data_IF_598196889299
#
_entry.id   IF_598196889299
#
_cell.length_a   1.000
_cell.length_b   1.000
_cell.length_c   1.000
_cell.angle_alpha   90.00
_cell.angle_beta   90.00
_cell.angle_gamma   90.00
#
_symmetry.space_group_name_H-M   'P 1'
#
loop_
_entity.id
_entity.type
_entity.pdbx_description
1 polymer ?
#
# COMPACT_ATOMS: atom_id res chain seq x y z
N UNK A 1 51.22 -6.59 41.89
CA UNK A 1 50.88 -4.49 41.43
C UNK A 1 51.75 -4.21 40.28
N UNK A 2 50.44 -3.68 39.32
CA UNK A 2 50.83 -3.84 38.42
C UNK A 2 50.23 -2.60 37.63
N UNK A 3 50.68 -1.74 37.35
CA UNK A 3 50.35 0.31 37.01
C UNK A 3 49.64 -0.10 35.86
N UNK A 4 48.72 0.83 35.95
CA UNK A 4 47.98 1.37 34.56
C UNK A 4 48.65 2.27 33.91
N UNK A 5 48.68 1.84 32.59
CA UNK A 5 49.21 3.24 31.36
C UNK A 5 48.27 4.20 31.39
N UNK A 6 48.30 5.45 31.66
CA UNK A 6 47.82 6.80 31.15
C UNK A 6 48.84 6.97 29.76
N UNK A 7 47.69 7.39 28.88
CA UNK A 7 48.37 7.87 27.46
C UNK A 7 47.22 9.25 27.27
N UNK A 8 47.89 9.89 27.40
CA UNK A 8 47.82 11.67 26.83
C UNK A 8 48.17 11.83 25.81
N UNK A 9 47.65 12.46 24.74
CA UNK A 9 48.03 13.96 23.77
C UNK A 9 46.93 14.49 23.33
N UNK A 10 46.75 15.73 23.74
CA UNK A 10 45.74 16.36 22.56
C UNK A 10 46.82 16.75 21.24
N UNK A 11 45.93 16.98 20.19
CA UNK A 11 45.34 18.70 19.60
C UNK A 11 44.90 18.83 18.65
N UNK A 12 43.75 19.58 18.82
CA UNK A 12 43.03 20.29 17.59
C UNK A 12 43.69 21.14 16.65
N UNK A 13 42.82 21.51 15.81
CA UNK A 13 43.00 22.53 14.46
C UNK A 13 41.83 22.73 14.56
N UNK A 14 40.99 23.79 14.84
CA UNK A 14 40.08 24.86 14.27
C UNK A 14 40.27 25.08 12.62
N UNK A 15 38.95 24.81 12.24
CA UNK A 15 38.97 25.35 10.40
C UNK A 15 37.68 26.37 10.21
N UNK A 16 38.31 27.30 9.53
CA UNK A 16 37.73 28.73 9.28
C UNK A 16 37.34 28.45 7.94
N UNK A 17 36.06 28.66 7.34
CA UNK A 17 35.81 29.06 5.77
C UNK A 17 34.83 30.04 5.83
N UNK A 18 35.65 30.83 5.17
CA UNK A 18 34.91 32.46 4.73
C UNK A 18 33.57 31.99 4.00
N UNK A 19 32.81 34.11 4.28
CA UNK A 19 32.30 34.50 3.62
C UNK A 19 32.41 35.08 2.31
N UNK A 20 31.90 34.98 1.88
CA UNK A 20 30.83 36.16 0.20
C UNK A 20 29.96 35.03 -0.36
N UNK A 21 29.00 35.96 -1.55
CA UNK A 21 28.32 37.38 -1.32
C UNK A 21 27.20 37.46 -1.81
N UNK A 22 26.87 38.80 -1.34
CA UNK A 22 25.48 39.47 -1.49
C UNK A 22 24.69 39.53 -3.39
N UNK A 23 23.57 39.90 -3.53
CA UNK A 23 22.73 39.82 -4.11
C UNK A 23 21.66 41.34 -3.25
N UNK A 24 21.09 42.30 -3.75
CA UNK A 24 20.42 43.39 -3.06
C UNK A 24 18.73 43.20 -3.69
N UNK A 25 18.01 42.96 -2.93
CA UNK A 25 16.91 43.88 -3.46
C UNK A 25 15.72 44.65 -2.56
N UNK A 26 15.93 45.31 -2.53
CA UNK A 26 14.73 46.54 -2.18
C UNK A 26 14.80 46.79 -0.89
N UNK A 27 14.79 47.58 0.06
CA UNK A 27 14.35 48.49 1.02
C UNK A 27 12.87 48.64 1.02
N UNK A 28 11.73 48.84 1.38
CA UNK A 28 10.34 49.73 1.84
C UNK A 28 10.33 49.63 3.60
N UNK A 29 10.84 50.86 3.83
CA UNK A 29 10.18 51.19 5.39
C UNK A 29 8.61 51.88 5.60
N UNK A 30 8.02 51.60 6.63
CA UNK A 30 7.06 52.09 6.77
C UNK A 30 6.59 52.25 8.46
N UNK A 31 6.82 53.07 8.58
CA UNK A 31 6.22 54.61 9.52
C UNK A 31 5.59 54.34 10.37
N UNK A 32 5.40 54.15 11.65
CA UNK A 32 4.01 54.32 12.29
C UNK A 32 4.40 54.74 13.88
N UNK A 33 3.47 55.77 14.00
CA UNK A 33 3.88 57.05 14.74
C UNK A 33 3.33 56.34 16.34
N UNK A 34 4.47 56.18 17.37
CA UNK A 34 4.24 56.03 18.72
C UNK A 34 2.88 57.16 19.36
N UNK A 35 1.94 56.76 19.32
CA UNK A 35 0.89 57.59 20.47
C UNK A 35 1.60 57.25 21.85
N UNK A 36 2.19 58.19 22.15
CA UNK A 36 2.60 58.65 23.53
C UNK A 36 1.64 58.67 24.99
N UNK A 37 0.55 57.39 25.50
CA UNK A 37 0.33 58.08 26.58
C UNK A 37 0.85 58.00 27.84
N UNK A 38 1.54 58.28 28.45
CA UNK A 38 1.47 58.41 30.30
C UNK A 38 0.80 58.17 30.84
N UNK A 39 1.23 56.95 31.76
CA UNK A 39 0.45 56.51 32.90
C UNK A 39 2.21 56.24 34.06
N UNK A 40 1.58 56.81 35.08
CA UNK A 40 2.34 56.93 36.14
C UNK A 40 2.80 55.41 36.51
N UNK A 41 4.17 55.29 36.36
CA UNK A 41 4.63 53.87 37.22
C UNK A 41 4.58 54.15 38.24
N UNK A 42 3.87 53.39 39.06
CA UNK A 42 3.40 53.19 40.48
C UNK A 42 4.47 52.18 40.93
N UNK A 43 5.93 52.81 41.49
CA UNK A 43 6.51 51.25 42.42
C UNK A 43 6.32 51.37 43.80
N UNK A 44 5.32 50.26 43.71
CA UNK A 44 4.85 49.50 44.91
C UNK A 44 6.52 48.89 45.42
N UNK A 45 6.90 49.51 46.42
CA UNK A 45 7.85 48.84 47.26
C UNK A 45 7.12 47.51 48.01
N UNK A 46 7.31 46.89 47.52
CA UNK A 46 6.88 45.48 48.21
C UNK A 46 7.65 45.25 48.96
N UNK A 47 7.79 45.32 50.64
CA UNK A 47 8.26 44.93 51.74
C UNK A 47 9.47 43.64 51.64
N UNK A 48 10.32 43.55 51.71
CA UNK A 48 10.76 41.79 52.01
C UNK A 48 10.28 41.14 53.14
N UNK A 49 9.15 40.80 52.63
CA UNK A 49 8.42 39.13 53.17
C UNK A 49 9.54 38.15 52.83
N UNK A 50 10.09 37.53 53.54
CA UNK A 50 10.73 36.01 53.56
C UNK A 50 10.51 35.32 51.52
N UNK A 51 11.83 34.94 50.93
CA UNK A 51 10.90 34.81 49.48
C UNK A 51 10.07 33.26 50.22
N UNK A 52 8.65 33.76 50.16
CA UNK A 52 8.23 32.42 49.77
C UNK A 52 8.68 31.83 48.78
N UNK A 53 9.53 31.14 48.66
CA UNK A 53 9.83 29.86 47.36
C UNK A 53 8.84 30.00 46.46
N UNK A 54 8.55 30.52 45.74
CA UNK A 54 7.54 30.66 44.80
C UNK A 54 7.87 29.18 44.02
N UNK A 55 7.08 28.36 44.33
CA UNK A 55 7.00 26.89 43.53
C UNK A 55 7.23 27.20 41.74
N UNK A 56 8.77 26.30 41.32
CA UNK A 56 9.02 26.22 40.13
C UNK A 56 7.60 25.74 39.51
N UNK A 57 7.11 26.15 38.24
CA UNK A 57 5.45 26.26 37.99
C UNK A 57 5.64 24.45 37.17
N UNK A 58 5.39 23.56 38.24
CA UNK A 58 5.36 22.40 38.07
C UNK A 58 3.74 21.76 37.43
N UNK A 59 3.41 20.93 36.61
CA UNK A 59 2.58 20.51 36.29
C UNK A 59 2.04 19.73 36.86
N UNK A 60 0.31 20.09 36.87
CA UNK A 60 -0.54 19.15 37.95
C UNK A 60 0.14 17.24 38.06
N UNK A 61 0.17 16.77 39.60
CA UNK A 61 0.22 15.24 39.17
C UNK A 61 -0.53 14.76 38.00
N UNK A 62 -1.65 15.29 37.95
CA UNK A 62 -2.63 14.52 36.93
C UNK A 62 -1.99 15.05 35.40
N UNK A 63 -1.53 15.50 35.36
CA UNK A 63 -1.23 15.83 33.73
C UNK A 63 -0.47 14.99 33.10
N UNK A 64 -1.24 14.33 31.86
CA UNK A 64 -0.76 13.39 31.12
C UNK A 64 -0.15 13.94 29.72
N UNK A 65 0.32 14.07 28.73
CA UNK A 65 1.26 15.03 27.85
C UNK A 65 0.38 14.29 26.87
N UNK A 66 -0.62 15.32 25.75
CA UNK A 66 -1.10 14.83 24.66
C UNK A 66 -0.50 14.04 23.67
N UNK A 67 0.71 13.93 23.49
CA UNK A 67 1.70 12.70 22.40
C UNK A 67 2.30 11.94 23.40
N UNK A 68 1.76 11.30 24.73
CA UNK A 68 2.51 10.61 25.46
C UNK A 68 1.16 9.76 26.16
N UNK A 69 -0.32 9.76 25.83
CA UNK A 69 -1.23 9.16 26.40
C UNK A 69 -0.71 7.57 27.11
N UNK A 70 -1.44 7.21 28.37
CA UNK A 70 -1.06 6.22 29.28
C UNK A 70 -1.49 5.02 28.22
N UNK A 71 -0.04 3.78 28.46
CA UNK A 71 -0.48 3.03 27.33
C UNK A 71 -0.20 1.69 27.79
N UNK A 72 -0.96 0.20 27.89
CA UNK A 72 -1.04 -1.02 28.16
C UNK A 72 0.92 -1.42 28.61
N UNK A 73 1.37 -0.68 27.84
CA UNK A 73 3.46 -1.21 28.16
C UNK A 73 3.88 0.10 27.77
N UNK A 74 5.19 0.36 28.26
CA UNK A 74 5.97 1.21 28.32
C UNK A 74 6.56 1.59 26.55
N UNK A 75 5.86 2.85 26.26
CA UNK A 75 6.00 3.86 24.74
C UNK A 75 7.61 3.38 24.44
N UNK A 76 8.22 3.12 24.88
CA UNK A 76 10.11 3.85 24.57
C UNK A 76 10.72 2.69 24.25
N UNK A 77 9.91 1.46 24.48
CA UNK A 77 10.46 0.43 23.94
C UNK A 77 10.28 0.07 22.29
N UNK A 78 11.22 -0.19 21.73
CA UNK A 78 11.53 -0.67 19.95
C UNK A 78 10.57 -1.49 19.93
N UNK A 79 9.54 -2.89 20.88
CA UNK A 79 8.59 -3.88 20.81
C UNK A 79 7.36 -2.78 20.24
N UNK A 80 6.85 -1.61 21.50
CA UNK A 80 5.54 -0.84 21.23
C UNK A 80 5.72 -0.06 20.17
N UNK A 81 6.92 0.23 19.99
CA UNK A 81 7.11 1.15 18.08
C UNK A 81 6.93 0.48 17.13
N UNK A 82 7.43 -0.71 17.09
CA UNK A 82 6.61 -1.78 16.14
C UNK A 82 5.56 -1.89 16.10
N UNK A 83 5.25 -1.90 16.93
CA UNK A 83 3.28 -2.67 16.99
C UNK A 83 3.01 -1.32 16.31
N UNK A 84 2.79 -0.20 17.03
CA UNK A 84 2.16 0.80 16.30
C UNK A 84 2.59 1.11 14.48
N UNK A 85 4.10 0.93 14.08
CA UNK A 85 4.58 1.27 12.82
C UNK A 85 3.69 0.27 12.27
N UNK A 86 3.76 -1.08 12.56
CA UNK A 86 2.96 -2.25 11.81
C UNK A 86 1.14 -2.15 11.83
N UNK A 87 0.54 -1.48 13.16
CA UNK A 87 -0.70 -1.06 12.83
C UNK A 87 -1.03 -0.45 11.80
N UNK A 88 -0.02 0.92 11.69
CA UNK A 88 -0.60 1.78 10.90
C UNK A 88 -0.30 1.55 9.38
N UNK A 89 1.32 0.50 9.31
CA UNK A 89 1.31 0.07 7.68
C UNK A 89 -0.11 -1.35 7.32
N UNK A 90 -0.28 -1.94 8.54
CA UNK A 90 -1.70 -2.74 7.91
C UNK A 90 -3.01 -1.97 7.57
N UNK A 91 -3.29 -0.94 8.46
CA UNK A 91 -4.26 -0.02 7.61
C UNK A 91 -4.16 0.76 6.73
N UNK A 92 -2.96 1.36 5.90
CA UNK A 92 -2.31 2.00 5.17
C UNK A 92 -2.17 1.03 3.93
N UNK A 93 -1.89 0.09 4.10
CA UNK A 93 -1.34 -0.78 2.71
C UNK A 93 -2.62 -1.88 2.52
N UNK A 94 -4.01 -1.54 1.72
CA UNK A 94 -4.81 -2.35 1.26
C UNK A 94 -3.71 -3.84 0.70
N UNK A 95 -2.94 -3.81 -0.28
CA UNK A 95 -1.86 -4.80 -0.70
C UNK A 95 -0.52 -4.86 -0.24
N UNK A 96 -0.68 -6.20 0.69
CA UNK A 96 0.39 -6.91 1.06
C UNK A 96 0.98 -8.58 0.78
N UNK A 97 2.17 -8.63 0.24
CA UNK A 97 2.65 -10.13 -0.21
C UNK A 97 3.53 -10.01 0.88
N UNK A 98 3.67 -11.25 1.36
CA UNK A 98 4.24 -12.29 2.00
C UNK A 98 5.25 -13.01 2.02
N UNK A 99 6.82 -12.84 1.68
CA UNK A 99 7.84 -13.42 1.54
C UNK A 99 8.18 -14.30 2.91
N UNK A 100 8.86 -15.62 2.44
CA UNK A 100 9.94 -16.03 3.57
C UNK A 100 11.22 -15.91 3.21
N UNK A 101 11.96 -15.63 3.98
CA UNK A 101 13.39 -15.15 3.91
C UNK A 101 14.03 -15.97 4.20
N UNK A 102 15.08 -16.11 3.45
CA UNK A 102 16.28 -17.63 4.31
C UNK A 102 17.37 -16.94 4.35
N UNK A 103 18.25 -16.56 5.34
CA UNK A 103 19.52 -16.04 5.24
C UNK A 103 20.27 -15.46 4.14
N UNK A 104 19.82 -13.99 3.76
CA UNK A 104 19.72 -12.87 2.76
C UNK A 104 21.20 -12.00 3.32
N UNK A 105 21.89 -12.25 2.66
CA UNK A 105 22.74 -10.96 2.67
C UNK A 105 22.94 -9.37 2.75
N UNK A 106 23.54 -8.20 2.88
CA UNK A 106 22.90 -7.35 2.33
C UNK A 106 23.21 -6.57 1.10
N UNK A 107 24.27 -7.64 0.55
CA UNK A 107 24.44 -7.16 -1.16
C UNK A 107 23.37 -7.65 -1.73
N UNK A 108 23.08 -8.91 -1.23
CA UNK A 108 21.75 -9.64 -2.14
C UNK A 108 20.25 -8.84 -1.93
N UNK A 109 20.06 -8.37 -0.68
CA UNK A 109 18.94 -7.49 -0.11
C UNK A 109 19.10 -6.35 -1.12
N UNK A 110 20.00 -5.28 -1.40
CA UNK A 110 20.37 -4.55 -2.40
C UNK A 110 20.21 -4.65 -3.40
N UNK A 111 20.51 -6.32 -4.27
CA UNK A 111 20.53 -6.60 -5.43
C UNK A 111 18.74 -6.46 -5.68
N UNK A 112 18.19 -7.55 -5.05
CA UNK A 112 17.01 -7.70 -5.32
C UNK A 112 15.94 -6.36 -5.23
N UNK A 113 16.45 -4.77 -4.49
CA UNK A 113 15.56 -3.86 -4.29
C UNK A 113 15.79 -3.42 -5.17
N UNK A 114 17.23 -3.08 -6.14
CA UNK A 114 17.51 -2.66 -7.20
C UNK A 114 16.86 -2.99 -8.38
N UNK A 115 16.86 -4.81 -8.35
CA UNK A 115 16.16 -4.86 -9.60
C UNK A 115 13.99 -4.53 -9.06
N UNK A 116 13.66 -4.85 -8.49
CA UNK A 116 12.64 -4.33 -8.06
C UNK A 116 12.13 -3.24 -8.30
N UNK A 117 13.30 -2.17 -8.04
CA UNK A 117 13.05 -1.07 -8.34
C UNK A 117 12.79 -0.25 -9.81
N UNK A 118 13.55 -1.08 -10.41
CA UNK A 118 13.68 -1.17 -11.84
C UNK A 118 12.68 -1.70 -12.84
N UNK A 119 12.37 -2.49 -12.01
CA UNK A 119 10.70 -3.84 -12.77
C UNK A 119 9.73 -2.37 -12.29
N UNK A 120 9.52 -1.77 -11.06
CA UNK A 120 8.34 -0.77 -10.87
C UNK A 120 8.59 0.40 -11.63
N UNK A 121 10.01 1.06 -12.15
CA UNK A 121 9.89 1.97 -13.05
C UNK A 121 9.82 1.88 -14.25
N UNK A 122 9.42 0.39 -14.87
CA UNK A 122 8.87 0.09 -16.08
C UNK A 122 7.34 -0.04 -16.37
N UNK A 123 6.50 -0.03 -14.94
CA UNK A 123 4.95 0.46 -15.46
C UNK A 123 5.02 1.47 -15.45
N UNK A 124 4.11 1.53 -17.01
CA UNK A 124 3.62 3.13 -17.19
C UNK A 124 2.73 3.42 -16.06
N UNK A 125 3.16 4.77 -16.03
CA UNK A 125 2.05 5.66 -15.08
C UNK A 125 0.64 5.84 -14.84
N UNK A 126 -0.33 5.67 -14.37
CA UNK A 126 -1.91 5.15 -15.12
C UNK A 126 -2.31 6.84 -15.10
N UNK A 127 -3.16 6.54 -16.77
CA UNK A 127 -3.57 8.03 -17.83
C UNK A 127 -3.93 8.74 -16.47
N UNK A 128 -3.52 9.97 -16.95
CA UNK A 128 -4.31 11.35 -16.24
C UNK A 128 -5.46 10.97 -16.61
N UNK A 129 -6.25 10.95 -14.62
CA UNK A 129 -7.59 11.19 -14.87
C UNK A 129 -8.29 12.35 -15.27
N UNK A 130 -10.03 12.41 -16.27
CA UNK A 130 -10.33 13.36 -16.71
C UNK A 130 -10.34 14.61 -15.47
N UNK A 131 -10.00 15.02 -14.41
CA UNK A 131 -9.83 15.97 -13.35
C UNK A 131 -8.22 16.73 -13.60
N UNK A 132 -7.59 15.92 -14.22
CA UNK A 132 -6.02 16.41 -14.74
C UNK A 132 -4.90 16.60 -13.96
N UNK A 133 -5.39 15.95 -12.73
CA UNK A 133 -4.58 15.48 -11.40
C UNK A 133 -3.61 14.54 -11.82
N UNK A 134 -2.33 14.79 -11.72
CA UNK A 134 -1.53 13.40 -12.23
C UNK A 134 -1.16 12.60 -10.86
N UNK A 135 -1.84 10.98 -11.25
CA UNK A 135 -1.73 10.56 -10.43
C UNK A 135 -0.32 10.26 -9.55
N UNK A 136 -0.17 10.13 -8.32
CA UNK A 136 0.55 10.11 -7.61
C UNK A 136 1.43 8.87 -7.78
N UNK A 137 3.31 9.07 -8.18
CA UNK A 137 3.96 7.73 -8.54
C UNK A 137 3.78 6.39 -7.22
N UNK A 138 3.41 5.38 -7.24
CA UNK A 138 3.55 4.83 -6.69
C UNK A 138 5.02 3.97 -6.73
N UNK A 139 5.52 3.98 -7.58
CA UNK A 139 6.49 3.15 -7.34
C UNK A 139 8.15 3.26 -6.27
N UNK A 140 7.98 4.67 -5.58
CA UNK A 140 8.58 4.66 -4.68
C UNK A 140 8.24 3.98 -3.63
N UNK A 141 6.94 4.17 -3.24
CA UNK A 141 6.23 4.19 -2.09
C UNK A 141 6.20 2.19 -1.95
N UNK A 142 6.45 1.73 -2.83
CA UNK A 142 6.55 0.06 -2.72
C UNK A 142 7.45 -0.28 -2.34
N UNK A 143 8.00 -0.62 -1.43
CA UNK A 143 8.99 -1.21 -0.86
C UNK A 143 9.04 -2.77 -0.08
N UNK A 144 9.98 -3.96 -0.11
CA UNK A 144 10.26 -5.02 0.80
C UNK A 144 10.57 -4.59 1.81
N UNK A 145 10.05 -5.02 2.60
CA UNK A 145 10.40 -5.06 4.23
C UNK A 145 10.24 -6.12 4.90
N UNK A 146 11.47 -6.40 5.82
CA UNK A 146 11.89 -7.52 6.81
C UNK A 146 11.05 -7.09 8.31
N UNK A 147 10.15 -7.65 8.01
CA UNK A 147 9.04 -7.91 9.66
C UNK A 147 9.64 -8.72 10.27
N UNK A 148 9.13 -8.35 11.86
CA UNK A 148 9.62 -8.64 12.89
C UNK A 148 7.97 -9.95 13.20
N UNK A 149 7.84 -10.93 13.09
CA UNK A 149 6.68 -11.44 12.80
C UNK A 149 6.09 -11.70 14.38
N UNK A 150 6.81 -11.90 15.38
CA UNK A 150 5.88 -11.87 17.09
C UNK A 150 5.38 -10.76 16.78
N UNK A 151 5.79 -9.28 16.43
CA UNK A 151 5.65 -8.15 16.46
C UNK A 151 4.32 -7.73 15.55
N UNK A 152 4.37 -8.11 14.44
CA UNK A 152 3.58 -8.38 13.52
C UNK A 152 2.03 -8.97 13.58
N UNK A 153 2.50 -10.30 13.97
CA UNK A 153 1.15 -10.87 14.36
C UNK A 153 0.50 -10.33 15.49
N UNK A 154 1.09 -9.52 16.77
CA UNK A 154 0.16 -8.79 17.98
C UNK A 154 -0.77 -7.49 16.83
N UNK A 155 0.40 -6.37 16.17
CA UNK A 155 -0.14 -5.67 15.42
C UNK A 155 -1.68 -6.05 14.55
N UNK A 156 -1.30 -7.37 14.02
CA UNK A 156 -2.65 -7.77 13.37
C UNK A 156 -4.02 -8.39 14.26
N UNK A 157 -3.82 -9.00 15.41
CA UNK A 157 -4.86 -8.77 16.19
C UNK A 157 -5.78 -7.26 16.60
N UNK A 158 -4.84 -6.94 16.92
CA UNK A 158 -5.19 -5.16 17.24
C UNK A 158 -5.73 -4.48 16.68
N UNK A 159 -5.28 -5.09 15.23
CA UNK A 159 -6.49 -4.32 13.80
C UNK A 159 -7.45 -4.83 13.41
N UNK A 160 -7.60 -6.22 13.77
CA UNK A 160 -8.88 -6.61 13.58
C UNK A 160 -9.66 -6.95 14.90
N UNK A 161 -9.45 -7.38 16.00
CA UNK A 161 -10.45 -7.34 17.10
C UNK A 161 -10.52 -6.29 17.83
N UNK A 162 -9.79 -5.14 18.03
CA UNK A 162 -9.75 -3.61 18.37
C UNK A 162 -10.91 -2.67 17.71
N UNK A 163 -12.34 -2.23 17.76
CA UNK A 163 -12.53 -1.06 17.64
C UNK A 163 -12.49 -0.20 17.99
N UNK A 164 -11.72 1.10 17.46
CA UNK A 164 -11.41 2.45 17.97
C UNK A 164 -12.95 2.95 18.43
N UNK A 165 -13.76 2.79 17.60
CA UNK A 165 -15.28 4.21 17.76
C UNK A 165 -16.06 3.24 18.67
N UNK A 166 -15.95 2.00 19.45
CA UNK A 166 -16.71 1.39 20.57
C UNK A 166 -15.65 1.43 21.58
N UNK A 167 -14.39 2.24 21.37
CA UNK A 167 -13.67 2.87 22.87
C UNK A 167 -13.96 3.97 23.10
N UNK A 168 -13.88 5.02 21.97
CA UNK A 168 -14.59 6.55 21.48
C UNK A 168 -15.73 6.70 22.73
N UNK A 169 -16.79 5.66 22.71
CA UNK A 169 -17.61 5.83 23.42
C UNK A 169 -18.16 5.87 24.75
N UNK A 170 -16.94 5.08 25.12
CA UNK A 170 -16.41 5.11 26.56
C UNK A 170 -15.92 6.36 26.87
N UNK A 171 -16.14 7.45 28.27
CA UNK A 171 -16.27 8.77 28.40
C UNK A 171 -15.04 9.63 28.86
N UNK A 172 -13.71 7.75 28.90
CA UNK A 172 -12.25 7.90 29.30
C UNK A 172 -11.30 6.88 28.81
N UNK A 173 -11.78 6.40 27.42
CA UNK A 173 -11.00 4.87 26.94
C UNK A 173 -10.10 5.74 26.15
N UNK A 174 -9.00 5.44 26.08
CA UNK A 174 -7.70 5.79 24.83
C UNK A 174 -8.23 5.03 23.72
N UNK A 175 -7.75 5.23 22.43
CA UNK A 175 -8.18 5.09 21.36
C UNK A 175 -7.44 4.55 20.86
N UNK A 176 -5.79 4.77 21.16
CA UNK A 176 -4.98 4.61 20.29
C UNK A 176 -4.32 3.24 20.81
N UNK A 177 -3.79 2.45 19.70
CA UNK A 177 -3.51 0.95 19.39
C UNK A 177 -2.63 0.16 20.75
N UNK A 178 -2.11 1.45 21.21
CA UNK A 178 -0.77 0.64 22.78
C UNK A 178 -1.99 1.00 23.74
N UNK A 179 -3.10 0.89 23.81
CA UNK A 179 -4.06 1.35 24.67
C UNK A 179 -4.12 0.04 25.75
N UNK A 180 -4.74 0.11 27.17
CA UNK A 180 -4.67 -0.68 27.94
C UNK A 180 -6.74 -1.69 27.33
N UNK A 181 -7.34 -0.68 27.15
CA UNK A 181 -8.43 -1.31 26.48
C UNK A 181 -8.51 -2.43 24.60
N UNK A 182 -6.97 -1.85 24.39
CA UNK A 182 -6.67 -2.28 22.86
C UNK A 182 -5.96 -3.50 23.40
N UNK A 183 -5.89 -3.72 24.67
CA UNK A 183 -4.76 -4.83 24.94
C UNK A 183 -5.94 -6.08 25.63
N UNK A 184 -6.83 -5.44 26.42
CA UNK A 184 -8.02 -6.26 26.70
C UNK A 184 -8.90 -6.77 26.01
N UNK A 185 -9.16 -6.13 24.85
CA UNK A 185 -10.07 -6.81 23.37
C UNK A 185 -9.16 -8.01 23.05
N UNK A 186 -7.94 -7.39 22.77
CA UNK A 186 -7.08 -8.63 22.06
C UNK A 186 -7.26 -10.27 22.89
N UNK A 187 -6.90 -9.51 24.42
CA UNK A 187 -6.93 -10.70 25.32
C UNK A 187 -8.06 -11.58 24.99
N UNK A 188 -9.24 -10.96 25.32
CA UNK A 188 -10.93 -11.53 25.24
C UNK A 188 -10.54 -12.14 23.74
N UNK A 189 -10.38 -11.59 22.93
CA UNK A 189 -10.69 -11.97 21.12
C UNK A 189 -10.31 -13.48 21.33
N UNK A 190 -11.20 -14.15 20.56
CA UNK A 190 -11.19 -15.68 20.28
C UNK A 190 -10.55 -16.07 19.28
N UNK A 191 -9.22 -16.13 19.20
CA UNK A 191 -7.98 -16.37 18.16
C UNK A 191 -8.00 -17.27 17.23
N UNK A 192 -8.67 -18.66 17.98
CA UNK A 192 -8.86 -19.92 16.92
C UNK A 192 -10.07 -19.89 16.15
N UNK A 193 -11.24 -18.65 15.89
CA UNK A 193 -12.24 -18.80 14.70
C UNK A 193 -11.96 -18.51 13.57
N UNK A 194 -11.71 -20.19 12.56
CA UNK A 194 -11.03 -20.29 11.00
C UNK A 194 -11.87 -18.84 9.93
N UNK A 195 -13.14 -18.20 10.78
CA UNK A 195 -13.61 -17.29 10.03
C UNK A 195 -12.86 -15.91 9.77
N UNK A 196 -12.23 -15.94 10.44
CA UNK A 196 -11.55 -14.80 10.77
C UNK A 196 -9.80 -14.15 9.99
N UNK A 197 -9.63 -12.86 9.31
CA UNK A 197 -8.79 -13.15 8.60
C UNK A 197 -7.51 -13.25 9.24
N UNK A 198 -6.90 -13.03 10.07
CA UNK A 198 -6.21 -13.37 11.35
C UNK A 198 -5.81 -14.32 11.21
N UNK A 199 -6.84 -15.21 11.42
CA UNK A 199 -6.30 -17.49 11.58
C UNK A 199 -6.49 -17.51 10.23
N UNK A 200 -6.44 -17.02 8.53
CA UNK A 200 -6.20 -17.28 7.44
C UNK A 200 -4.91 -16.89 7.32
N UNK A 201 -4.16 -15.50 7.93
CA UNK A 201 -2.62 -15.03 8.05
C UNK A 201 -2.08 -15.74 8.76
N UNK A 202 -2.28 -15.99 10.41
CA UNK A 202 -1.15 -16.23 10.84
C UNK A 202 -0.54 -17.63 10.56
N UNK A 203 -0.84 -18.31 9.65
CA UNK A 203 0.17 -19.33 9.02
C UNK A 203 1.18 -18.98 8.03
N UNK A 204 0.91 -18.28 7.81
CA UNK A 204 2.21 -17.45 6.82
C UNK A 204 2.85 -16.72 7.56
N UNK A 205 2.72 -16.50 9.09
CA UNK A 205 3.69 -15.88 9.45
C UNK A 205 4.92 -16.32 10.65
N UNK A 206 4.54 -17.63 10.29
CA UNK A 206 5.29 -18.00 10.90
C UNK A 206 6.92 -18.18 10.29
N UNK A 207 8.15 -18.31 10.96
CA UNK A 207 9.56 -18.43 10.54
C UNK A 207 9.73 -16.81 10.24
N UNK A 208 10.86 -16.42 9.45
CA UNK A 208 11.82 -15.22 8.72
C UNK A 208 10.83 -14.93 7.75
N UNK A 209 10.09 -13.74 7.83
CA UNK A 209 9.27 -12.98 6.88
C UNK A 209 9.03 -12.05 6.77
N UNK A 210 9.35 -11.58 5.45
CA UNK A 210 9.57 -10.07 4.74
C UNK A 210 7.63 -9.97 3.81
N UNK A 211 7.77 -8.56 4.10
CA UNK A 211 6.50 -8.50 3.17
C UNK A 211 6.96 -7.06 1.89
N UNK A 212 6.18 -7.41 1.09
CA UNK A 212 6.13 -6.21 -0.22
C UNK A 212 4.81 -5.54 0.02
N UNK A 213 5.10 -4.51 0.39
CA UNK A 213 3.68 -3.21 0.45
C UNK A 213 3.07 -2.48 -0.41
N UNK A 214 2.20 -2.22 -0.97
CA UNK A 214 1.59 -1.62 -1.79
C UNK A 214 0.81 -0.07 -1.15
N UNK A 215 0.87 0.63 -1.67
CA UNK A 215 -0.03 1.80 -1.11
C UNK A 215 -1.55 1.79 -1.77
N UNK A 216 -1.83 1.41 -2.82
CA UNK A 216 -2.73 1.15 -3.90
C UNK A 216 -2.93 -0.23 -4.08
N UNK A 217 -4.15 -0.32 -4.53
CA UNK A 217 -4.32 -2.42 -4.94
C UNK A 217 -4.09 -2.13 -6.61
N UNK A 218 -3.02 -2.16 -7.32
CA UNK A 218 -2.45 -2.27 -8.79
C UNK A 218 -2.22 -3.10 -9.28
N UNK A 219 -2.58 -4.13 -10.20
CA UNK A 219 -2.60 -5.41 -10.73
C UNK A 219 -1.13 -5.54 -11.91
N UNK A 220 -1.07 -3.95 -11.91
CA UNK A 220 0.20 -3.79 -12.87
C UNK A 220 1.60 -4.06 -12.49
N UNK A 221 1.86 -2.95 -11.18
CA UNK A 221 2.38 -2.71 -10.22
C UNK A 221 3.08 -4.33 -9.44
N UNK A 222 2.11 -5.01 -9.23
CA UNK A 222 2.37 -6.47 -8.70
C UNK A 222 2.73 -7.50 -9.76
N UNK A 223 2.39 -7.36 -10.73
CA UNK A 223 2.57 -8.30 -12.18
C UNK A 223 3.83 -7.87 -12.06
N UNK A 224 4.47 -6.74 -12.24
CA UNK A 224 6.07 -6.53 -12.41
C UNK A 224 6.55 -6.66 -11.37
N UNK A 225 6.08 -6.33 -10.04
CA UNK A 225 7.22 -7.02 -8.82
C UNK A 225 7.05 -9.08 -8.92
N UNK A 226 6.05 -9.69 -9.87
CA UNK A 226 5.73 -11.04 -9.27
C UNK A 226 7.25 -11.44 -10.83
N UNK A 227 7.20 -10.93 -11.60
CA UNK A 227 8.14 -11.00 -12.98
C UNK A 227 9.32 -11.47 -12.62
N UNK A 228 9.78 -10.47 -11.23
CA UNK A 228 11.21 -10.38 -10.59
C UNK A 228 11.17 -11.55 -9.18
N UNK A 229 10.19 -11.36 -8.59
CA UNK A 229 10.34 -12.27 -7.02
C UNK A 229 10.56 -13.50 -7.56
N UNK A 230 8.98 -13.94 -8.23
CA UNK A 230 8.53 -15.28 -8.08
C UNK A 230 8.18 -15.53 -10.02
N UNK A 231 8.81 -15.71 -10.72
CA UNK A 231 9.19 -15.54 -11.98
C UNK A 231 8.22 -17.37 -12.33
N UNK A 232 6.72 -17.18 -13.42
CA UNK A 232 6.23 -18.41 -13.29
C UNK A 232 5.48 -18.47 -14.63
N UNK A 233 6.45 -19.16 -15.95
CA UNK A 233 5.63 -19.03 -16.77
C UNK A 233 4.58 -19.98 -17.34
N UNK A 234 3.83 -19.52 -17.99
CA UNK A 234 3.77 -18.36 -18.79
C UNK A 234 2.90 -16.90 -18.96
N UNK A 235 2.44 -16.65 -17.85
CA UNK A 235 1.42 -15.30 -17.54
C UNK A 235 2.46 -14.29 -16.83
N UNK A 236 3.83 -14.88 -15.84
CA UNK A 236 4.50 -14.12 -15.61
C UNK A 236 6.46 -14.33 -15.65
N UNK A 237 6.33 -14.18 -17.05
CA UNK A 237 8.06 -14.14 -17.47
C UNK A 237 9.04 -13.46 -16.75
N UNK A 238 9.84 -14.16 -16.62
CA UNK A 238 11.11 -13.98 -16.24
C UNK A 238 11.37 -12.20 -16.56
N UNK A 239 12.49 -11.38 -16.52
CA UNK A 239 12.67 -10.53 -17.49
C UNK A 239 14.00 -11.03 -18.26
N UNK A 240 13.77 -10.66 -19.26
CA UNK A 240 15.11 -10.94 -20.60
C UNK A 240 16.31 -10.51 -20.12
N UNK A 241 17.40 -11.73 -20.52
CA UNK A 241 18.78 -11.37 -20.43
C UNK A 241 19.41 -10.11 -21.33
N UNK A 242 18.81 -9.83 -22.23
CA UNK A 242 19.14 -8.82 -22.84
C UNK A 242 18.53 -7.27 -22.55
N UNK A 243 17.30 -7.38 -22.13
CA UNK A 243 16.93 -5.86 -21.53
C UNK A 243 17.60 -5.85 -19.80
N UNK A 244 17.21 -6.95 -19.18
CA UNK A 244 17.74 -6.58 -17.37
C UNK A 244 19.34 -7.46 -17.46
N UNK A 245 20.17 -7.00 -17.96
CA UNK A 245 21.27 -7.84 -17.40
C UNK A 245 21.72 -8.31 -15.74
N UNK A 246 21.14 -7.03 -15.21
CA UNK A 246 21.79 -6.94 -13.55
C UNK A 246 20.95 -8.28 -12.75
N UNK A 247 19.40 -8.68 -13.06
CA UNK A 247 18.69 -9.75 -12.56
C UNK A 247 19.54 -10.78 -12.88
N UNK A 248 20.27 -11.28 -13.56
CA UNK A 248 21.09 -12.59 -14.06
C UNK A 248 22.79 -12.24 -13.63
N UNK A 249 22.77 -11.30 -12.49
CA UNK A 249 23.83 -11.12 -11.33
C UNK A 249 24.02 -12.27 -10.73
N UNK A 250 24.91 -12.87 -10.30
CA UNK A 250 24.63 -13.66 -9.06
C UNK A 250 24.48 -13.49 -7.50
N UNK A 251 24.28 -12.01 -7.21
CA UNK A 251 23.92 -11.67 -6.14
C UNK A 251 22.67 -11.37 -5.92
N UNK A 252 21.80 -10.85 -7.51
CA UNK A 252 20.46 -11.11 -7.53
C UNK A 252 19.91 -12.51 -7.81
N UNK A 253 20.43 -13.39 -8.42
CA UNK A 253 20.11 -14.76 -8.72
C UNK A 253 19.72 -15.55 -7.33
N UNK A 254 20.77 -15.27 -6.84
CA UNK A 254 21.43 -16.19 -5.11
C UNK A 254 20.33 -15.34 -3.94
N UNK A 255 20.06 -13.76 -4.16
CA UNK A 255 19.06 -13.26 -3.17
C UNK A 255 17.80 -13.85 -3.46
N UNK A 256 17.46 -14.34 -4.91
CA UNK A 256 15.76 -14.38 -5.19
C UNK A 256 15.85 -16.10 -4.76
N UNK A 257 16.83 -16.63 -5.09
CA UNK A 257 16.66 -17.94 -4.59
C UNK A 257 16.12 -18.52 -3.71
N UNK A 258 16.36 -17.39 -2.20
CA UNK A 258 16.47 -17.28 -0.79
C UNK A 258 14.89 -17.15 -0.69
N UNK A 259 14.14 -16.42 -1.67
CA UNK A 259 12.91 -15.49 -1.48
C UNK A 259 12.16 -16.22 -1.89
N UNK A 260 11.30 -16.83 -0.90
CA UNK A 260 9.53 -17.50 -1.41
C UNK A 260 8.71 -16.82 -1.45
N UNK A 261 7.72 -16.83 -2.19
CA UNK A 261 6.29 -16.02 -1.85
C UNK A 261 5.62 -17.21 -1.33
N UNK A 262 4.84 -16.83 -0.16
CA UNK A 262 4.13 -17.52 0.38
C UNK A 262 2.05 -17.12 0.30
N UNK A 263 2.26 -16.02 0.12
CA UNK A 263 0.86 -15.83 -0.30
C UNK A 263 0.40 -14.37 0.45
N UNK A 264 -0.67 -13.48 -0.24
CA UNK A 264 -0.97 -12.55 0.18
C UNK A 264 -1.90 -12.06 1.21
N UNK A 265 -1.57 -10.80 1.52
CA UNK A 265 -3.39 -9.83 2.05
C UNK A 265 -3.85 -9.06 1.04
N UNK A 266 -4.69 -9.18 0.73
CA UNK A 266 -5.83 -7.90 -0.44
C UNK A 266 -6.73 -7.61 0.17
N UNK A 267 -7.06 -6.45 0.54
CA UNK A 267 -7.90 -5.65 1.30
C UNK A 267 -8.81 -6.40 2.41
N UNK A 268 -7.93 -6.74 3.31
CA UNK A 268 -8.55 -7.60 4.31
C UNK A 268 -8.30 -8.97 3.71
N UNK A 269 -8.35 -9.43 2.99
CA UNK A 269 -8.66 -11.02 2.88
C UNK A 269 -7.12 -11.65 2.07
N UNK A 270 -7.54 -12.84 2.78
CA UNK A 270 -5.79 -14.00 2.79
C UNK A 270 -6.05 -14.13 1.43
N UNK A 271 -5.15 -14.18 0.49
CA UNK A 271 -5.07 -15.00 -0.49
C UNK A 271 -3.45 -15.51 -0.63
N UNK A 272 -3.31 -16.92 -1.33
CA UNK A 272 -2.94 -17.74 -1.21
C UNK A 272 -1.87 -17.58 -2.61
N UNK A 273 -0.65 -18.12 -3.00
CA UNK A 273 0.23 -18.04 -4.12
C UNK A 273 -0.39 -18.15 -5.44
N UNK A 274 -1.24 -19.03 -5.63
CA UNK A 274 -2.67 -18.78 -6.79
C UNK A 274 -3.32 -17.71 -6.97
N UNK A 275 -4.07 -17.43 -5.87
CA UNK A 275 -5.01 -16.06 -5.90
C UNK A 275 -3.75 -15.05 -6.10
N UNK A 276 -2.86 -14.61 -5.30
CA UNK A 276 -1.92 -13.65 -5.88
C UNK A 276 -1.64 -13.23 -7.37
N UNK A 277 -1.28 -14.42 -8.23
CA UNK A 277 -1.17 -15.19 -9.42
C UNK A 277 -2.05 -14.38 -9.94
N UNK A 278 -3.13 -14.78 -9.61
CA UNK A 278 -4.88 -14.19 -9.98
C UNK A 278 -4.82 -13.15 -10.23
N UNK A 279 -4.64 -12.20 -8.84
CA UNK A 279 -4.73 -10.87 -8.81
C UNK A 279 -3.97 -10.05 -10.02
N UNK A 280 -2.67 -10.60 -10.08
CA UNK A 280 -1.48 -10.27 -10.59
C UNK A 280 -2.08 -10.09 -12.67
N UNK A 281 -3.11 -11.26 -12.70
CA UNK A 281 -2.99 -11.67 -13.88
C UNK A 281 -4.29 -10.23 -14.59
N UNK A 282 -4.83 -9.74 -13.71
CA UNK A 282 -6.28 -9.00 -14.08
C UNK A 282 -5.53 -8.22 -14.70
N UNK A 283 -5.91 -8.10 -16.13
CA UNK A 283 -5.57 -6.72 -17.38
C UNK A 283 -6.94 -5.88 -17.06
N UNK A 284 -6.04 -4.46 -17.66
CA UNK A 284 -6.53 -3.21 -17.34
C UNK A 284 -6.73 -3.06 -15.85
N UNK A 285 -6.52 -3.57 -14.67
CA UNK A 285 -6.47 -3.15 -13.18
C UNK A 285 -8.35 -2.70 -12.76
N UNK A 286 -8.01 -1.84 -12.09
CA UNK A 286 -9.13 -1.28 -11.49
C UNK A 286 -10.28 -1.06 -12.67
N UNK A 287 -9.81 -0.23 -13.81
CA UNK A 287 -10.34 0.40 -14.92
C UNK A 287 -11.30 -0.56 -15.50
N UNK A 288 -9.99 -1.53 -15.94
CA UNK A 288 -10.17 -3.25 -16.63
C UNK A 288 -11.91 -3.76 -15.79
N UNK A 289 -12.13 -3.52 -14.78
CA UNK A 289 -13.08 -4.20 -13.84
C UNK A 289 -14.01 -3.15 -13.85
N UNK A 290 -14.00 -1.60 -13.91
CA UNK A 290 -14.70 -0.98 -14.34
C UNK A 290 -15.23 -1.42 -15.47
N UNK A 291 -14.97 -1.31 -16.49
CA UNK A 291 -15.02 -1.60 -17.88
C UNK A 291 -15.67 -2.92 -17.58
N UNK A 292 -15.57 -4.08 -17.27
CA UNK A 292 -16.41 -5.42 -17.31
C UNK A 292 -17.37 -4.73 -16.73
N UNK A 293 -17.57 -4.28 -15.58
CA UNK A 293 -19.26 -4.12 -15.20
C UNK A 293 -19.89 -2.98 -16.22
N UNK A 294 -19.39 -1.98 -16.59
CA UNK A 294 -20.13 -1.27 -17.67
C UNK A 294 -20.54 -2.18 -18.39
N UNK A 295 -19.70 -3.28 -19.18
CA UNK A 295 -20.04 -4.25 -20.40
C UNK A 295 -21.27 -4.83 -19.62
N UNK A 296 -21.33 -5.85 -19.00
CA UNK A 296 -22.13 -6.39 -17.79
C UNK A 296 -23.74 -6.00 -17.52
N UNK A 297 -23.87 -4.44 -17.69
CA UNK A 297 -24.27 -3.47 -17.58
C UNK A 297 -25.21 -3.27 -18.66
N UNK A 298 -24.20 -3.18 -19.61
CA UNK A 298 -24.43 -2.85 -21.51
C UNK A 298 -25.05 -4.20 -22.04
N UNK A 299 -24.76 -5.44 -21.45
CA UNK A 299 -25.13 -6.41 -22.28
C UNK A 299 -26.46 -6.82 -21.68
N UNK A 300 -26.44 -6.53 -20.30
CA UNK A 300 -28.00 -7.29 -19.93
C UNK A 300 -29.25 -6.03 -20.65
N UNK A 301 -29.00 -4.78 -20.51
CA UNK A 301 -29.74 -3.63 -21.66
C UNK A 301 -29.87 -4.09 -22.81
N UNK A 302 -28.52 -4.54 -23.32
CA UNK A 302 -28.82 -4.96 -25.00
C UNK A 302 -29.23 -6.50 -24.89
N UNK A 303 -29.41 -7.40 -23.96
CA UNK A 303 -30.31 -9.13 -24.14
C UNK A 303 -31.60 -8.53 -24.34
N UNK A 304 -32.06 -7.66 -23.20
CA UNK A 304 -33.54 -7.02 -23.24
C UNK A 304 -33.74 -6.61 -24.57
N UNK A 305 -33.42 -5.83 -25.23
CA UNK A 305 -33.51 -5.56 -26.74
C UNK A 305 -33.65 -6.29 -27.52
N UNK A 306 -32.75 -7.02 -27.74
CA UNK A 306 -32.28 -8.01 -28.65
C UNK A 306 -33.32 -9.10 -28.50
N UNK A 307 -33.97 -9.43 -27.08
CA UNK A 307 -35.11 -10.52 -27.54
C UNK A 307 -36.28 -9.83 -27.39
N UNK A 308 -36.38 -8.73 -27.59
CA UNK A 308 -37.62 -7.64 -28.62
C UNK A 308 -37.74 -7.73 -29.89
N UNK A 309 -36.30 -7.73 -29.93
CA UNK A 309 -35.87 -7.52 -31.58
C UNK A 309 -36.07 -8.93 -32.51
N UNK A 310 -35.54 -10.08 -31.32
CA UNK A 310 -35.94 -11.27 -31.68
C UNK A 310 -37.46 -11.58 -32.59
N UNK A 311 -38.42 -11.37 -32.05
CA UNK A 311 -39.93 -11.41 -32.24
C UNK A 311 -40.12 -10.53 -33.99
N UNK A 312 -39.49 -9.31 -33.80
CA UNK A 312 -39.62 -8.68 -34.95
C UNK A 312 -38.71 -9.24 -35.86
N UNK A 313 -37.41 -9.33 -35.84
CA UNK A 313 -36.82 -9.90 -36.89
C UNK A 313 -36.96 -11.93 -37.47
N UNK A 314 -37.48 -12.25 -36.40
CA UNK A 314 -37.89 -13.69 -36.81
C UNK A 314 -39.65 -13.25 -37.67
N UNK A 315 -40.39 -13.07 -37.50
CA UNK A 315 -41.49 -12.46 -38.19
C UNK A 315 -40.78 -11.87 -39.96
N UNK A 316 -40.37 -10.98 -39.57
CA UNK A 316 -39.73 -10.46 -40.81
C UNK A 316 -38.87 -11.51 -41.51
N UNK A 317 -38.10 -12.73 -41.16
CA UNK A 317 -37.46 -13.52 -41.90
C UNK A 317 -38.44 -14.37 -42.35
N UNK A 318 -39.67 -14.82 -41.57
CA UNK A 318 -40.17 -15.33 -42.67
C UNK A 318 -41.30 -14.62 -43.53
N UNK A 319 -41.79 -13.84 -43.70
CA UNK A 319 -42.51 -13.07 -44.75
C UNK A 319 -41.40 -12.94 -45.53
N UNK A 320 -39.88 -12.52 -45.68
CA UNK A 320 -39.05 -12.58 -46.59
C UNK A 320 -38.87 -14.01 -46.68
N UNK A 321 -38.98 -15.37 -46.06
CA UNK A 321 -39.05 -16.89 -46.74
C UNK A 321 -40.15 -17.31 -47.79
N UNK A 322 -41.07 -16.36 -47.12
CA UNK A 322 -42.42 -17.02 -47.87
C UNK A 322 -42.42 -16.06 -49.42
N UNK A 323 -41.75 -14.90 -49.28
CA UNK A 323 -41.47 -13.46 -50.62
C UNK A 323 -40.70 -14.69 -51.31
N UNK A 324 -39.38 -15.03 -51.12
CA UNK A 324 -38.35 -15.90 -51.69
C UNK A 324 -38.86 -17.29 -52.24
N UNK A 325 -39.70 -18.24 -51.50
CA UNK A 325 -40.55 -19.08 -52.02
C UNK A 325 -41.82 -19.01 -52.98
N UNK A 326 -42.01 -17.72 -53.22
CA UNK A 326 -43.71 -17.11 -54.26
C UNK A 326 -42.48 -16.45 -55.08
N UNK A 327 -41.61 -16.08 -54.88
CA UNK A 327 -40.40 -15.68 -56.94
C UNK A 327 -39.73 -16.90 -57.46
N UNK A 328 -39.63 -18.14 -56.42
CA UNK A 328 -38.91 -19.01 -56.58
C UNK A 328 -39.92 -20.19 -57.86
N UNK A 329 -41.50 -19.83 -56.88
CA UNK A 329 -42.65 -20.85 -57.49
C UNK A 329 -43.12 -19.56 -58.84
N UNK A 330 -42.82 -18.58 -59.27
CA UNK A 330 -43.11 -17.63 -60.18
C UNK A 330 -41.41 -17.75 -61.32
N UNK A 331 -40.53 -18.45 -60.83
CA UNK A 331 -39.65 -18.42 -61.92
C UNK A 331 -39.00 -20.30 -62.39
N UNK A 332 -39.79 -21.25 -61.96
CA UNK A 332 -39.35 -22.60 -62.52
C UNK A 332 -38.45 -22.84 -63.69
N UNK A 333 -37.86 -22.02 -63.82
CA UNK A 333 -36.61 -22.65 -65.45
C UNK A 333 -35.07 -22.03 -65.11
N UNK A 334 -34.51 -21.86 -63.61
CA UNK A 334 -33.06 -21.78 -63.44
C UNK A 334 -32.47 -22.77 -62.85
N UNK A 335 -32.83 -24.13 -63.19
CA UNK A 335 -31.84 -25.44 -62.81
C UNK A 335 -32.39 -26.31 -63.43
N UNK A 336 -32.41 -26.45 -64.84
CA UNK A 336 -31.96 -27.82 -65.63
C UNK A 336 -31.34 -26.83 -66.45
N UNK A 337 -30.34 -27.00 -66.47
CA UNK A 337 -29.00 -27.04 -67.96
C UNK A 337 -27.79 -26.85 -67.44
N UNK A 338 -27.26 -28.47 -67.07
CA UNK A 338 -25.73 -28.71 -66.91
C UNK A 338 -25.27 -30.15 -66.22
N UNK A 339 -26.12 -31.37 -66.21
CA UNK A 339 -25.33 -32.10 -65.88
C UNK A 339 -25.65 -33.32 -66.99
N UNK A 340 -25.76 -33.61 -68.18
CA UNK A 340 -25.98 -34.77 -68.63
C UNK A 340 -24.93 -36.28 -68.48
N UNK A 341 -25.07 -37.35 -68.33
CA UNK A 341 -24.08 -38.88 -67.72
C UNK A 341 -23.54 -39.22 -69.13
N UNK A 342 -22.12 -39.94 -69.17
CA UNK A 342 -22.59 -40.83 -69.76
C UNK A 342 -21.70 -41.91 -68.56
N UNK A 343 -22.19 -43.37 -68.74
CA UNK A 343 -21.86 -44.68 -68.73
C UNK A 343 -20.42 -44.93 -68.81
N UNK A 344 -19.84 -45.89 -68.03
CA UNK A 344 -18.82 -46.60 -68.31
C UNK A 344 -17.05 -46.50 -68.05
#
# INVERSE_FOLDING_TARGET
MSARLNCSSARGVARVLRSQSANPLSRATATLPQISISSTRHYAAAARAAPISLGKPELPENYVSPNKPPTARRPETRKSQMIRVYTALLRSTPLMLFFQHNNLTAVEWSAVRRELKRALSEVPAPIVGPDGSVPVDIAESIQIQVLRTKMFDVAFKVVEFFDAEEAAKQSNAYTHDLSKTAYEAVKAADTTNPNTAYAQISPLLEGPVAALTFPTVSPAHLAAALKVLSPSAPEFPAPTRRKNPGYYELAAQSGLQKLFLIGGRVEGKAFDYQGVRWVGGIDGGLEGLRSQLVYMLQSAGLGLTTALEGQSKGLWLALESRRTQLDEEQNPKKQEEGEAPPSS
#
